data_IF_482777584666
#
_entry.id   IF_482777584666
#
_cell.length_a   1.000
_cell.length_b   1.000
_cell.length_c   1.000
_cell.angle_alpha   90.00
_cell.angle_beta   90.00
_cell.angle_gamma   90.00
#
_symmetry.space_group_name_H-M   'P 1'
#
loop_
_entity.id
_entity.type
_entity.pdbx_description
1 polymer ?
#
# COMPACT_ATOMS: atom_id res chain seq x y z
N UNK A 1 -39.11 14.59 44.27
CA UNK A 1 -38.47 13.33 43.77
C UNK A 1 -36.94 13.81 43.79
N UNK A 2 -35.96 13.07 44.37
CA UNK A 2 -34.77 13.36 44.30
C UNK A 2 -33.96 12.47 43.39
N UNK A 3 -33.67 13.12 42.36
CA UNK A 3 -32.34 12.77 41.35
C UNK A 3 -31.12 12.33 41.80
N UNK A 4 -30.83 10.68 41.96
CA UNK A 4 -29.56 10.38 42.32
C UNK A 4 -28.76 10.49 40.57
N UNK A 5 -28.21 11.04 40.59
CA UNK A 5 -27.32 11.13 39.83
C UNK A 5 -26.22 9.93 40.07
N UNK A 6 -26.04 8.79 39.02
CA UNK A 6 -24.83 7.96 39.15
C UNK A 6 -23.64 8.40 38.48
N UNK A 7 -22.57 8.66 39.48
CA UNK A 7 -21.31 8.50 38.70
C UNK A 7 -20.75 7.66 37.82
N UNK A 8 -20.59 8.41 36.35
CA UNK A 8 -19.79 7.50 35.24
C UNK A 8 -18.67 7.62 35.92
N UNK A 9 -18.21 6.62 35.95
CA UNK A 9 -16.48 6.21 36.48
C UNK A 9 -15.75 6.39 35.32
N UNK A 10 -14.41 7.45 35.65
CA UNK A 10 -13.85 7.74 34.90
C UNK A 10 -12.89 6.52 34.07
N UNK A 11 -12.93 6.20 33.17
CA UNK A 11 -12.22 5.14 32.12
C UNK A 11 -10.57 4.78 33.30
N UNK A 12 -10.16 3.59 34.10
CA UNK A 12 -9.25 3.21 34.34
C UNK A 12 -8.00 3.64 33.39
N UNK A 13 -7.10 4.15 33.99
CA UNK A 13 -5.49 4.00 32.94
C UNK A 13 -5.43 3.35 32.54
N UNK A 14 -4.82 2.78 31.31
CA UNK A 14 -5.24 1.58 30.46
C UNK A 14 -3.74 1.01 30.65
N UNK A 15 -3.78 -0.13 31.09
CA UNK A 15 -1.85 -0.71 31.60
C UNK A 15 -1.27 -0.75 31.14
N UNK A 16 -0.10 -0.16 31.31
CA UNK A 16 1.01 -0.36 30.28
C UNK A 16 1.40 -1.47 30.06
N UNK A 17 2.25 -1.80 28.51
CA UNK A 17 1.81 -3.14 27.85
C UNK A 17 2.96 -3.93 28.57
N UNK A 18 2.43 -4.70 29.35
CA UNK A 18 3.35 -5.89 30.35
C UNK A 18 3.70 -7.15 29.56
N UNK A 19 4.54 -6.56 27.98
CA UNK A 19 5.05 -8.20 27.74
C UNK A 19 6.58 -8.09 27.64
N UNK A 20 7.02 -8.60 28.48
CA UNK A 20 8.61 -8.87 28.49
C UNK A 20 8.87 -9.91 27.32
N UNK A 21 8.23 -9.78 26.30
CA UNK A 21 8.40 -10.66 25.31
C UNK A 21 9.28 -10.43 23.95
N UNK A 22 9.59 -11.49 23.59
CA UNK A 22 11.08 -11.25 22.47
C UNK A 22 10.35 -10.61 21.04
N UNK A 23 9.00 -9.68 21.28
CA UNK A 23 9.02 -8.66 19.79
C UNK A 23 9.13 -7.04 20.69
N UNK A 24 10.32 -6.95 19.63
CA UNK A 24 10.52 -5.71 19.51
C UNK A 24 9.30 -4.65 19.64
N UNK A 25 9.79 -3.90 21.18
CA UNK A 25 8.19 -2.85 20.95
C UNK A 25 8.22 -1.79 20.17
N UNK A 26 7.74 -1.41 18.56
CA UNK A 26 7.67 -0.48 17.94
C UNK A 26 6.21 -0.29 17.62
N UNK A 27 4.93 -1.16 18.84
CA UNK A 27 3.82 -0.43 18.76
C UNK A 27 2.70 -0.16 19.91
N UNK A 28 2.31 0.79 20.25
CA UNK A 28 1.39 0.91 21.39
C UNK A 28 0.61 0.14 21.13
N UNK A 29 0.46 -1.36 21.88
CA UNK A 29 -0.92 -2.53 21.97
C UNK A 29 -2.10 -2.00 22.63
N UNK A 30 -3.02 -2.65 22.19
CA UNK A 30 -4.09 -2.83 23.33
C UNK A 30 -3.61 -3.75 23.81
N UNK A 31 -4.48 -3.35 25.50
CA UNK A 31 -3.91 -4.18 26.68
C UNK A 31 -4.87 -5.48 26.51
N UNK A 32 -5.28 -6.60 25.32
CA UNK A 32 -5.80 -7.47 24.87
C UNK A 32 -5.17 -8.78 23.99
N UNK A 33 -5.43 -9.83 24.09
CA UNK A 33 -4.94 -11.00 23.36
C UNK A 33 -6.02 -11.44 22.46
N UNK A 34 -5.72 -11.14 20.89
CA UNK A 34 -6.68 -12.08 19.98
C UNK A 34 -6.30 -13.35 19.71
N UNK A 35 -7.30 -13.86 19.96
CA UNK A 35 -6.93 -15.59 19.92
C UNK A 35 -7.96 -16.18 18.86
N UNK A 36 -8.63 -15.20 17.94
CA UNK A 36 -9.88 -16.08 16.75
C UNK A 36 -10.62 -14.76 16.73
N UNK A 37 -10.78 -15.17 14.95
CA UNK A 37 -11.83 -14.57 14.03
C UNK A 37 -12.90 -15.08 13.40
N UNK A 38 -14.11 -14.27 13.15
CA UNK A 38 -14.79 -15.39 12.50
C UNK A 38 -15.75 -14.26 12.05
N UNK A 39 -16.04 -14.21 10.58
CA UNK A 39 -16.82 -13.24 9.76
C UNK A 39 -16.29 -11.89 9.95
N UNK A 40 -16.78 -10.60 10.49
CA UNK A 40 -16.58 -9.37 10.71
C UNK A 40 -16.23 -9.15 12.51
N UNK A 41 -16.41 -10.74 13.27
CA UNK A 41 -15.60 -10.41 14.98
C UNK A 41 -14.67 -10.91 15.08
N UNK A 42 -14.00 -10.32 15.98
CA UNK A 42 -13.32 -10.88 16.97
C UNK A 42 -13.29 -11.24 17.96
N UNK A 43 -12.79 -12.26 18.49
CA UNK A 43 -12.64 -12.68 20.43
C UNK A 43 -11.50 -12.76 20.71
N UNK A 44 -11.18 -11.97 21.72
CA UNK A 44 -9.80 -11.99 22.68
C UNK A 44 -10.23 -13.52 23.51
N UNK A 45 -8.54 -13.45 24.12
CA UNK A 45 -8.38 -15.15 25.50
C UNK A 45 -9.27 -14.86 26.61
N UNK A 46 -9.85 -14.13 26.67
CA UNK A 46 -11.43 -14.02 27.86
C UNK A 46 -12.50 -14.40 27.54
N UNK A 47 -12.58 -14.84 26.36
CA UNK A 47 -14.13 -14.76 24.95
C UNK A 47 -14.63 -13.62 25.02
N UNK A 48 -14.31 -12.25 25.27
CA UNK A 48 -14.87 -11.26 24.93
C UNK A 48 -15.18 -11.33 23.41
N UNK A 49 -16.40 -10.98 22.76
CA UNK A 49 -17.11 -10.48 21.37
C UNK A 49 -16.29 -8.84 20.98
N UNK A 50 -15.68 -9.09 19.53
CA UNK A 50 -15.40 -7.53 19.06
C UNK A 50 -15.97 -7.75 17.80
N UNK A 51 -16.77 -6.33 17.23
CA UNK A 51 -17.27 -6.10 16.30
C UNK A 51 -16.18 -5.08 15.49
N UNK A 52 -15.10 -5.93 14.44
CA UNK A 52 -13.74 -5.40 13.71
C UNK A 52 -14.36 -4.25 13.29
N UNK A 53 -14.33 -2.77 13.21
CA UNK A 53 -14.04 -2.07 12.24
C UNK A 53 -12.76 -1.20 11.53
N UNK A 54 -11.40 -1.93 12.08
CA UNK A 54 -10.08 -1.79 12.09
C UNK A 54 -10.08 -2.72 10.78
N UNK A 55 -11.00 -3.85 10.50
CA UNK A 55 -10.34 -4.95 9.89
C UNK A 55 -8.55 -4.98 8.95
N UNK A 56 -8.04 -5.24 10.37
CA UNK A 56 -6.14 -5.32 10.15
C UNK A 56 -5.74 -4.26 9.46
N UNK A 57 -6.60 -3.07 9.47
CA UNK A 57 -6.25 -1.90 8.95
C UNK A 57 -6.26 -1.88 7.47
N UNK A 58 -7.46 -2.51 6.95
CA UNK A 58 -8.25 -2.64 5.71
C UNK A 58 -7.63 -3.83 4.89
N UNK A 59 -7.43 -5.28 5.78
CA UNK A 59 -6.11 -6.06 5.36
C UNK A 59 -7.30 -7.21 4.52
N UNK A 60 -8.06 -7.15 5.99
CA UNK A 60 -9.56 -8.39 6.28
C UNK A 60 -10.59 -8.12 5.42
N UNK A 61 -10.32 -7.44 3.93
CA UNK A 61 -11.82 -7.15 3.48
C UNK A 61 -12.93 -8.17 3.56
N UNK A 62 -12.44 -9.42 3.00
CA UNK A 62 -13.44 -10.56 3.43
C UNK A 62 -13.49 -11.20 4.72
N UNK A 63 -13.40 -10.61 5.82
CA UNK A 63 -13.43 -11.00 7.04
C UNK A 63 -12.22 -12.01 7.36
N UNK A 64 -13.03 -12.68 8.09
CA UNK A 64 -12.11 -14.00 9.34
C UNK A 64 -12.91 -14.89 9.00
N UNK A 65 -11.97 -16.00 8.58
CA UNK A 65 -12.71 -17.40 8.18
C UNK A 65 -13.37 -17.46 6.58
N UNK A 66 -13.59 -16.75 6.13
CA UNK A 66 -14.12 -16.56 4.76
C UNK A 66 -13.42 -18.04 3.88
N UNK A 67 -14.65 -18.53 3.70
CA UNK A 67 -14.83 -20.26 2.96
C UNK A 67 -14.05 -20.23 1.63
N UNK A 68 -13.92 -19.42 0.82
CA UNK A 68 -13.34 -19.62 -0.38
C UNK A 68 -11.57 -19.19 -0.18
N UNK A 69 -11.32 -18.54 0.72
CA UNK A 69 -9.57 -18.21 1.00
C UNK A 69 -9.39 -19.09 1.90
N UNK A 70 -10.08 -19.76 2.81
CA UNK A 70 -9.70 -21.44 3.53
C UNK A 70 -9.36 -22.33 2.62
N UNK A 71 -10.50 -22.17 1.51
CA UNK A 71 -10.27 -23.61 0.13
C UNK A 71 -9.20 -23.07 -0.29
N UNK A 72 -8.96 -21.83 -0.45
CA UNK A 72 -7.36 -21.41 -1.64
C UNK A 72 -6.12 -21.54 -0.60
N UNK A 73 -6.55 -21.30 0.45
CA UNK A 73 -4.98 -21.77 1.44
C UNK A 73 -4.55 -23.48 1.69
N UNK A 74 -5.81 -24.18 1.65
CA UNK A 74 -5.81 -25.66 1.78
C UNK A 74 -4.87 -25.91 0.47
N UNK A 75 -5.85 -25.62 -0.29
CA UNK A 75 -5.41 -26.45 -1.73
C UNK A 75 -3.76 -26.30 -2.06
N UNK A 76 -3.16 -24.85 -1.79
CA UNK A 76 -2.18 -23.68 -2.28
C UNK A 76 -1.23 -24.67 -1.16
N UNK A 77 -1.83 -25.50 -0.23
CA UNK A 77 -0.90 -26.16 0.88
C UNK A 77 -0.08 -27.78 -0.03
N UNK A 78 -0.53 -27.75 -0.72
CA UNK A 78 -0.40 -29.34 -1.18
C UNK A 78 0.47 -28.97 -2.48
N UNK A 79 0.34 -27.25 -2.95
CA UNK A 79 1.48 -27.39 -4.07
C UNK A 79 3.21 -27.10 -4.07
N UNK A 80 3.44 -26.24 -4.84
CA UNK A 80 4.55 -25.39 -4.82
C UNK A 80 4.94 -24.41 -3.56
N UNK A 81 5.49 -23.87 -2.78
CA UNK A 81 6.00 -23.09 -1.94
C UNK A 81 6.04 -22.14 -2.36
N UNK A 82 7.60 -22.46 -2.19
CA UNK A 82 8.49 -21.04 -2.97
C UNK A 82 9.88 -22.03 -4.19
N UNK A 83 10.13 -20.53 -5.34
CA UNK A 83 10.88 -21.47 -6.28
C UNK A 83 12.02 -20.32 -6.52
N UNK A 84 11.61 -19.38 -5.77
CA UNK A 84 12.58 -17.90 -6.21
C UNK A 84 11.85 -17.40 -7.59
N UNK A 85 12.09 -16.16 -8.36
CA UNK A 85 11.71 -15.62 -9.26
C UNK A 85 12.77 -16.57 -10.29
N UNK A 86 13.89 -17.19 -10.48
CA UNK A 86 14.64 -17.67 -11.73
C UNK A 86 13.30 -18.70 -12.78
N UNK A 87 12.56 -19.41 -11.99
CA UNK A 87 11.75 -20.22 -12.58
C UNK A 87 10.15 -19.11 -12.65
N UNK A 88 9.19 -19.96 -14.13
CA UNK A 88 8.11 -20.11 -13.93
C UNK A 88 7.53 -20.33 -13.18
N UNK A 89 6.34 -19.89 -12.16
CA UNK A 89 5.11 -20.99 -11.66
C UNK A 89 3.34 -20.20 -12.76
N UNK A 90 2.68 -21.78 -12.88
CA UNK A 90 1.82 -20.70 -13.37
C UNK A 90 0.52 -19.94 -12.91
N UNK A 91 0.79 -20.14 -10.93
CA UNK A 91 0.02 -18.92 -10.25
C UNK A 91 -0.09 -17.59 -10.53
N UNK A 92 1.51 -17.26 -10.59
CA UNK A 92 1.89 -15.83 -10.32
C UNK A 92 1.87 -15.34 -11.86
N UNK A 93 1.45 -16.11 -13.02
CA UNK A 93 1.24 -15.62 -14.15
C UNK A 93 -0.63 -15.64 -14.58
N UNK A 94 -1.13 -16.64 -13.73
CA UNK A 94 -2.61 -16.53 -13.81
C UNK A 94 -2.69 -15.26 -13.57
N UNK A 95 -2.31 -14.87 -11.39
CA UNK A 95 -2.47 -13.71 -10.70
C UNK A 95 -2.61 -12.63 -11.82
N UNK A 96 -1.26 -12.00 -12.08
CA UNK A 96 -0.99 -11.38 -13.25
C UNK A 96 -1.68 -11.00 -14.36
N UNK A 97 -2.25 -11.54 -15.27
CA UNK A 97 -3.13 -12.01 -16.00
C UNK A 97 -4.51 -11.47 -15.39
N UNK A 98 -4.85 -11.51 -14.41
CA UNK A 98 -6.27 -11.56 -14.03
C UNK A 98 -6.02 -10.11 -13.84
N UNK A 99 -5.20 -9.23 -13.35
CA UNK A 99 -5.13 -7.82 -12.72
C UNK A 99 -4.85 -7.00 -14.24
N UNK A 100 -4.17 -7.46 -14.63
CA UNK A 100 -3.85 -6.67 -16.67
C UNK A 100 -5.77 -6.68 -16.88
N UNK A 101 -6.13 -8.23 -16.61
CA UNK A 101 -7.22 -8.18 -17.62
C UNK A 101 -8.47 -7.03 -16.55
N UNK A 102 -8.12 -6.60 -15.39
CA UNK A 102 -9.08 -5.82 -14.96
C UNK A 102 -8.31 -4.63 -14.50
N UNK A 103 -7.28 -3.93 -14.98
CA UNK A 103 -7.00 -2.41 -14.73
C UNK A 103 -6.22 -2.11 -16.05
N UNK A 104 -5.72 -0.95 -16.10
CA UNK A 104 -4.67 0.12 -17.17
C UNK A 104 -3.67 -0.99 -17.49
N UNK A 105 -3.31 -1.58 -16.54
CA UNK A 105 -1.50 -1.90 -16.88
C UNK A 105 -1.47 -3.43 -17.51
N UNK A 106 -0.39 -3.04 -17.91
CA UNK A 106 -0.02 -4.21 -19.22
C UNK A 106 1.03 -5.34 -18.62
N UNK A 107 1.80 -5.09 -17.30
CA UNK A 107 2.49 -5.99 -16.37
C UNK A 107 2.58 -5.57 -15.32
N UNK A 108 2.84 -6.91 -14.53
CA UNK A 108 2.74 -6.31 -12.76
C UNK A 108 3.87 -7.15 -12.31
N UNK A 109 4.70 -6.04 -11.25
CA UNK A 109 5.40 -6.74 -10.68
C UNK A 109 5.20 -6.87 -9.07
N UNK A 110 5.18 -7.99 -8.33
CA UNK A 110 4.66 -8.69 -7.23
C UNK A 110 6.08 -8.62 -5.71
N UNK A 111 5.67 -8.00 -5.05
CA UNK A 111 6.69 -7.89 -3.92
C UNK A 111 5.50 -8.59 -2.57
N UNK A 112 6.14 -8.02 -1.38
CA UNK A 112 5.62 -8.93 -0.09
C UNK A 112 5.20 -7.99 0.74
N UNK A 113 4.76 -6.62 0.54
CA UNK A 113 4.37 -5.47 1.60
C UNK A 113 3.57 -4.19 0.52
N UNK A 114 3.12 -3.32 0.63
CA UNK A 114 3.23 -2.19 0.32
C UNK A 114 3.98 -1.65 0.65
N UNK A 115 4.94 -1.30 1.27
CA UNK A 115 6.32 -0.71 1.15
C UNK A 115 7.48 -1.04 0.15
N UNK A 116 7.19 -2.01 -0.14
CA UNK A 116 8.16 -2.60 -1.07
C UNK A 116 7.65 -2.45 -2.32
N UNK A 117 6.19 -2.40 -2.42
CA UNK A 117 5.45 -2.30 -3.80
C UNK A 117 5.82 -0.62 -4.37
N UNK A 118 5.49 0.48 -3.44
CA UNK A 118 6.19 2.06 -3.42
C UNK A 118 7.27 2.03 -3.57
N UNK A 119 7.93 1.11 -3.06
CA UNK A 119 9.89 1.29 -3.61
C UNK A 119 9.92 1.33 -4.69
N UNK A 120 9.40 0.15 -5.27
CA UNK A 120 9.91 -0.61 -6.49
C UNK A 120 8.89 0.55 -7.59
N UNK A 121 8.27 1.05 -7.34
CA UNK A 121 7.32 1.83 -8.09
C UNK A 121 7.94 3.20 -8.22
N UNK A 122 8.50 4.02 -7.26
CA UNK A 122 9.47 4.83 -6.97
C UNK A 122 10.99 4.77 -7.90
N UNK A 123 11.49 3.33 -8.13
CA UNK A 123 12.66 2.88 -8.94
C UNK A 123 12.18 2.72 -10.13
N UNK A 124 11.34 2.04 -10.35
CA UNK A 124 10.85 2.05 -12.02
C UNK A 124 10.35 3.61 -12.42
N UNK A 125 9.87 4.06 -11.83
CA UNK A 125 9.68 5.96 -12.46
C UNK A 125 10.87 6.60 -12.10
N UNK A 126 11.77 6.70 -11.70
CA UNK A 126 13.48 6.79 -11.44
C UNK A 126 13.71 6.08 -13.36
N UNK A 127 13.78 4.51 -13.21
CA UNK A 127 14.54 3.99 -14.18
C UNK A 127 13.82 4.45 -15.53
N UNK A 128 13.08 4.58 -15.56
CA UNK A 128 12.22 5.02 -16.86
C UNK A 128 12.07 6.76 -16.98
N UNK A 129 11.96 7.69 -16.05
CA UNK A 129 12.21 9.24 -16.02
C UNK A 129 14.17 9.40 -16.55
N UNK A 130 14.59 8.44 -16.20
CA UNK A 130 16.55 8.69 -16.46
C UNK A 130 16.64 8.22 -17.78
N UNK A 131 15.71 7.30 -18.37
CA UNK A 131 16.10 7.05 -20.21
C UNK A 131 15.46 8.15 -20.77
N UNK A 132 14.85 9.04 -20.58
CA UNK A 132 14.62 10.49 -21.29
C UNK A 132 15.27 11.60 -20.86
N UNK A 133 16.17 11.48 -19.75
CA UNK A 133 16.70 12.56 -19.63
C UNK A 133 17.55 12.50 -18.38
N UNK A 134 19.07 11.80 -17.74
CA UNK A 134 19.76 11.63 -16.90
C UNK A 134 19.55 12.03 -15.60
N UNK A 135 19.11 13.53 -15.38
CA UNK A 135 19.26 14.01 -14.90
C UNK A 135 17.76 13.84 -13.83
N UNK A 136 16.94 13.41 -14.40
CA UNK A 136 15.70 13.39 -13.63
C UNK A 136 15.32 11.99 -12.92
N UNK A 137 15.79 12.60 -11.70
CA UNK A 137 15.44 11.72 -10.18
C UNK A 137 14.31 11.92 -9.46
N UNK A 138 13.49 13.39 -8.95
CA UNK A 138 13.08 13.22 -7.91
C UNK A 138 11.45 13.17 -7.74
N UNK A 139 11.05 12.97 -7.15
CA UNK A 139 9.47 12.59 -6.65
C UNK A 139 9.13 13.47 -5.56
N UNK A 140 8.34 13.44 -5.79
CA UNK A 140 7.20 14.14 -5.04
C UNK A 140 5.96 13.32 -4.54
N UNK A 141 5.73 13.79 -3.39
CA UNK A 141 4.93 13.04 -2.81
C UNK A 141 4.08 14.09 -1.70
N UNK A 142 3.04 14.14 -1.76
CA UNK A 142 1.90 15.12 -1.07
C UNK A 142 1.23 15.52 0.75
N UNK A 143 1.39 16.02 1.10
CA UNK A 143 1.24 16.59 2.34
C UNK A 143 -0.34 15.34 3.17
N UNK A 144 -0.18 15.15 4.67
CA UNK A 144 -0.83 14.21 4.98
C UNK A 144 -0.21 12.45 4.21
N UNK A 145 0.34 12.66 3.24
CA UNK A 145 0.82 10.77 2.63
C UNK A 145 1.44 10.36 3.42
N UNK A 146 0.87 8.86 3.83
CA UNK A 146 1.61 7.34 3.62
C UNK A 146 1.53 6.50 2.93
N UNK A 147 3.24 6.36 2.69
CA UNK A 147 3.78 4.83 1.85
C UNK A 147 4.62 3.83 2.23
N UNK A 148 4.99 4.16 3.53
CA UNK A 148 5.57 2.95 3.95
C UNK A 148 6.63 3.86 5.30
N UNK A 149 7.61 2.50 5.33
CA UNK A 149 8.69 2.51 6.31
C UNK A 149 10.03 2.44 6.13
N UNK A 150 10.16 2.45 5.21
CA UNK A 150 11.47 1.93 4.09
C UNK A 150 12.03 3.14 3.69
N UNK A 151 13.40 3.31 3.83
CA UNK A 151 14.01 4.56 3.75
C UNK A 151 13.44 5.48 2.50
N UNK A 152 12.92 5.05 1.36
CA UNK A 152 12.68 5.92 0.55
C UNK A 152 11.01 5.89 0.66
N UNK A 153 10.26 4.87 0.87
CA UNK A 153 9.07 5.40 1.61
C UNK A 153 8.88 5.95 2.43
N UNK A 154 9.66 5.87 3.71
CA UNK A 154 9.70 7.18 4.68
C UNK A 154 9.71 8.49 4.68
N UNK A 155 10.66 8.52 3.28
CA UNK A 155 10.84 9.92 2.80
C UNK A 155 9.67 10.63 2.24
N UNK A 156 8.54 10.04 1.64
CA UNK A 156 7.83 10.29 1.15
C UNK A 156 6.23 10.45 2.25
N UNK A 157 6.42 9.57 3.31
CA UNK A 157 5.87 10.13 3.96
C UNK A 157 5.52 10.85 5.31
N UNK A 158 4.38 11.74 5.37
CA UNK A 158 4.01 12.57 6.06
C UNK A 158 4.16 12.56 7.45
N UNK A 159 5.28 12.27 8.02
CA UNK A 159 5.31 12.18 9.29
C UNK A 159 7.04 12.34 10.23
N UNK A 160 7.16 13.79 10.24
CA UNK A 160 7.73 14.05 10.57
C UNK A 160 8.46 12.89 12.09
N UNK A 161 7.70 12.92 12.77
CA UNK A 161 8.18 11.88 14.12
C UNK A 161 8.85 10.77 13.51
N UNK A 162 8.23 10.15 12.39
CA UNK A 162 8.75 8.51 12.01
C UNK A 162 9.85 8.97 10.92
N UNK A 163 10.43 10.08 10.72
CA UNK A 163 11.60 10.30 9.40
C UNK A 163 12.57 10.78 10.49
N UNK A 164 13.06 11.67 11.87
CA UNK A 164 14.12 11.80 12.38
C UNK A 164 14.68 11.20 12.67
N UNK A 165 14.31 9.97 13.60
CA UNK A 165 15.15 8.94 14.27
C UNK A 165 15.49 8.44 13.31
N UNK A 166 15.36 8.79 12.13
CA UNK A 166 16.54 7.51 10.87
C UNK A 166 17.32 8.14 9.79
N UNK A 167 16.85 9.86 9.84
CA UNK A 167 17.80 10.39 8.96
C UNK A 167 19.47 10.40 8.81
N UNK A 168 19.99 10.66 7.40
CA UNK A 168 19.19 10.84 6.27
C UNK A 168 18.25 9.89 5.85
N UNK A 169 17.39 10.05 5.18
CA UNK A 169 16.45 8.87 4.16
C UNK A 169 17.20 9.21 2.88
N UNK A 170 16.42 8.74 2.32
CA UNK A 170 16.53 8.21 0.50
C UNK A 170 15.93 9.87 -0.02
N UNK A 171 17.57 10.00 -0.68
CA UNK A 171 17.58 11.18 -1.19
C UNK A 171 16.54 12.02 -2.31
N UNK A 172 16.38 13.28 -3.11
CA UNK A 172 15.03 12.98 -4.51
C UNK A 172 14.07 12.66 -4.16
N UNK A 173 13.60 12.79 -3.02
CA UNK A 173 12.28 12.81 -2.53
C UNK A 173 11.51 13.95 -1.53
N UNK A 174 10.77 14.67 -2.34
CA UNK A 174 10.34 15.78 -1.33
C UNK A 174 8.65 15.60 -1.03
N UNK A 175 7.81 16.17 0.10
CA UNK A 175 6.85 16.45 0.22
C UNK A 175 6.53 17.76 0.34
N UNK A 176 4.99 18.23 -0.32
CA UNK A 176 4.72 19.82 -0.89
C UNK A 176 3.43 19.48 -0.29
N UNK A 177 2.92 20.95 -0.22
CA UNK A 177 1.02 21.05 -0.04
C UNK A 177 0.66 20.43 -1.49
N UNK A 178 -0.74 20.06 -0.64
CA UNK A 178 -1.92 19.34 -2.15
C UNK A 178 -2.14 20.81 -2.73
N UNK A 179 -1.43 21.16 -3.79
CA UNK A 179 -1.58 22.51 -4.31
C UNK A 179 -1.30 22.36 -5.35
N UNK A 180 -1.20 22.60 -6.52
CA UNK A 180 -0.81 22.27 -8.35
C UNK A 180 0.29 22.86 -8.24
N UNK A 181 0.38 24.24 -7.51
CA UNK A 181 1.59 25.21 -7.90
C UNK A 181 2.83 24.80 -7.11
N UNK A 182 2.52 24.26 -5.64
CA UNK A 182 3.79 23.90 -5.20
C UNK A 182 4.41 22.48 -5.65
N UNK A 183 3.17 21.89 -6.22
CA UNK A 183 3.92 20.28 -6.94
C UNK A 183 4.24 21.21 -8.52
N UNK A 184 4.29 21.92 -9.38
CA UNK A 184 4.46 22.11 -10.67
C UNK A 184 5.97 22.83 -10.20
N UNK A 185 6.16 23.43 -8.89
CA UNK A 185 7.60 24.04 -8.76
C UNK A 185 8.23 22.90 -8.01
N UNK A 186 7.79 21.99 -7.72
CA UNK A 186 8.74 20.45 -7.09
C UNK A 186 9.18 19.53 -8.07
N UNK A 187 7.79 19.24 -9.12
CA UNK A 187 8.17 18.21 -10.62
C UNK A 187 8.97 19.57 -11.69
N UNK A 188 9.90 19.99 -11.52
CA UNK A 188 10.79 20.60 -12.59
C UNK A 188 11.09 20.08 -13.80
N UNK A 189 10.94 20.33 -15.04
CA UNK A 189 11.00 19.62 -16.44
C UNK A 189 12.67 18.32 -16.65
N UNK A 190 13.23 19.19 -15.32
CA UNK A 190 14.39 19.05 -15.81
C UNK A 190 15.04 17.28 -14.74
N UNK A 191 14.38 17.59 -13.50
CA UNK A 191 14.73 16.22 -12.54
C UNK A 191 13.36 16.06 -12.33
N UNK A 192 12.01 16.53 -12.41
CA UNK A 192 10.95 15.78 -12.34
C UNK A 192 10.67 14.17 -13.09
N UNK A 193 11.20 12.97 -11.90
CA UNK A 193 10.43 11.30 -12.18
C UNK A 193 9.33 10.84 -12.03
N UNK A 194 8.74 11.36 -10.73
CA UNK A 194 7.33 11.10 -10.68
C UNK A 194 6.42 11.62 -9.35
N UNK A 195 5.19 11.71 -9.86
CA UNK A 195 4.41 11.99 -8.33
C UNK A 195 3.80 10.82 -7.80
N UNK A 196 4.03 10.64 -6.75
CA UNK A 196 2.54 9.55 -5.93
C UNK A 196 2.11 10.19 -4.91
N UNK A 197 0.62 9.02 -4.80
CA UNK A 197 -0.39 10.09 -4.29
C UNK A 197 -1.42 9.00 -4.34
N UNK A 198 -1.90 9.06 -2.84
CA UNK A 198 -3.01 8.13 -2.29
C UNK A 198 -4.26 8.64 -3.16
N UNK A 199 -4.98 8.41 -3.66
CA UNK A 199 -6.62 8.82 -3.92
C UNK A 199 -7.45 9.37 -2.98
N UNK A 200 -7.38 8.38 -2.15
CA UNK A 200 -8.00 8.68 -1.02
C UNK A 200 -6.72 8.02 0.29
N UNK A 201 -6.05 9.26 1.06
CA UNK A 201 -4.96 9.40 2.23
C UNK A 201 -5.99 8.84 3.37
N UNK A 202 -5.31 7.55 3.87
CA UNK A 202 -5.49 6.42 4.76
C UNK A 202 -5.34 7.21 6.40
N UNK A 203 -4.08 7.22 6.68
CA UNK A 203 -3.54 7.47 7.72
C UNK A 203 -3.77 9.19 7.55
N UNK A 204 -3.49 10.05 6.44
CA UNK A 204 -3.83 11.31 6.56
C UNK A 204 -5.13 12.36 6.88
N UNK A 205 -6.16 10.78 7.72
CA UNK A 205 -7.49 11.31 7.89
C UNK A 205 -8.37 10.88 6.98
N UNK A 206 -8.73 9.57 6.76
CA UNK A 206 -9.30 9.32 5.47
C UNK A 206 -9.88 10.27 4.68
N UNK A 207 -9.00 11.05 3.94
CA UNK A 207 -8.98 12.31 2.86
C UNK A 207 -9.20 11.60 1.98
N UNK A 208 -10.36 11.91 1.47
CA UNK A 208 -10.33 12.18 -0.33
C UNK A 208 -9.86 12.56 -0.93
N UNK A 209 -9.14 12.65 -2.31
CA UNK A 209 -8.53 13.82 -3.21
C UNK A 209 -9.76 14.16 -3.74
N UNK A 210 -10.04 16.00 -4.42
CA UNK A 210 -10.41 16.33 -5.29
C UNK A 210 -10.11 15.41 -6.56
N UNK A 211 -11.32 14.71 -7.35
CA UNK A 211 -11.48 14.33 -8.52
C UNK A 211 -10.53 15.70 -9.68
N UNK A 212 -11.09 16.65 -9.38
CA UNK A 212 -10.43 18.00 -11.03
C UNK A 212 -8.63 18.10 -10.10
N UNK A 213 -8.58 17.81 -9.42
CA UNK A 213 -7.12 17.81 -8.43
C UNK A 213 -6.33 17.11 -8.84
N UNK A 214 -6.89 15.82 -9.37
CA UNK A 214 -6.08 14.91 -9.79
C UNK A 214 -5.90 14.84 -11.31
N UNK A 215 -7.36 15.28 -12.08
CA UNK A 215 -6.99 15.70 -13.28
C UNK A 215 -5.79 16.78 -13.82
N UNK A 216 -5.93 17.63 -12.70
CA UNK A 216 -5.06 18.67 -13.18
C UNK A 216 -3.39 17.84 -12.91
N UNK A 217 -2.85 16.97 -12.02
CA UNK A 217 -2.46 16.74 -11.37
C UNK A 217 -1.82 15.72 -12.70
N UNK A 218 -2.44 14.79 -13.63
CA UNK A 218 -2.49 13.62 -14.14
C UNK A 218 -1.75 14.76 -14.93
N UNK A 219 -2.37 15.45 -16.20
CA UNK A 219 -2.20 16.84 -16.93
C UNK A 219 -1.07 17.23 -16.76
N UNK A 220 -0.57 17.73 -15.66
CA UNK A 220 0.89 18.10 -14.96
C UNK A 220 2.00 17.22 -15.26
N UNK A 221 1.72 16.02 -15.06
CA UNK A 221 2.67 14.16 -14.86
C UNK A 221 3.09 14.64 -16.45
N UNK A 222 2.12 14.30 -17.30
CA UNK A 222 2.23 14.14 -18.98
C UNK A 222 3.08 15.58 -19.69
N UNK A 223 2.92 16.94 -18.78
CA UNK A 223 3.52 18.09 -19.79
C UNK A 223 5.29 17.66 -19.14
N UNK A 224 4.84 16.96 -18.02
CA UNK A 224 6.41 17.14 -17.50
C UNK A 224 6.87 15.79 -17.84
N UNK A 225 6.97 14.82 -18.66
CA UNK A 225 7.32 13.75 -18.79
C UNK A 225 7.55 12.77 -17.51
N UNK A 226 6.71 13.02 -16.34
CA UNK A 226 7.03 12.29 -15.09
C UNK A 226 5.85 11.40 -14.87
N UNK A 227 6.26 10.42 -13.81
CA UNK A 227 4.80 8.91 -13.66
C UNK A 227 4.17 9.89 -12.52
N UNK A 228 3.17 9.56 -13.22
CA UNK A 228 2.16 9.55 -12.11
C UNK A 228 1.36 8.05 -11.32
N UNK A 229 2.06 7.84 -9.92
CA UNK A 229 1.75 7.12 -9.12
C UNK A 229 0.75 7.02 -8.27
N UNK A 230 -0.38 5.89 -8.33
CA UNK A 230 -1.24 6.04 -7.77
C UNK A 230 -1.08 4.76 -6.52
N UNK A 231 -1.01 5.27 -5.28
CA UNK A 231 -0.99 4.45 -3.64
C UNK A 231 -2.47 3.85 -3.39
N UNK A 232 -2.72 2.92 -4.27
CA UNK A 232 -4.18 2.33 -3.72
C UNK A 232 -3.81 1.27 -2.47
N UNK A 233 -2.39 1.05 -2.10
CA UNK A 233 -2.38 0.03 -1.17
C UNK A 233 -3.62 -0.17 -0.24
N UNK A 234 -4.68 0.58 0.32
CA UNK A 234 -5.28 1.19 1.25
C UNK A 234 -6.85 1.17 0.51
N UNK A 235 -6.81 2.18 -0.69
CA UNK A 235 -8.40 2.37 -0.87
C UNK A 235 -8.48 1.57 -2.21
N UNK A 236 -7.58 1.03 -2.85
CA UNK A 236 -8.20 -0.22 -3.89
C UNK A 236 -8.64 -1.52 -3.52
N UNK A 237 -8.26 -2.57 -4.55
CA UNK A 237 -9.25 -3.84 -4.04
C UNK A 237 -11.03 -3.84 -3.40
N UNK A 238 -11.61 -2.84 -4.04
CA UNK A 238 -13.06 -2.54 -3.23
C UNK A 238 -13.25 -1.62 -2.05
N UNK A 239 -11.99 -1.29 -1.88
CA UNK A 239 -12.46 -0.68 -0.42
C UNK A 239 -12.97 0.30 -0.87
N UNK A 240 -13.17 1.02 -1.64
CA UNK A 240 -13.97 2.03 -2.25
C UNK A 240 -15.53 1.83 -2.80
N UNK A 241 -15.64 0.43 -3.34
CA UNK A 241 -17.19 0.21 -3.87
C UNK A 241 -16.60 -0.30 -5.31
N UNK A 242 -15.28 0.42 -5.80
CA UNK A 242 -14.90 -0.47 -7.62
C UNK A 242 -13.77 -0.98 -7.34
N UNK A 243 -12.96 -1.95 -7.92
CA UNK A 243 -12.43 -3.11 -7.56
C UNK A 243 -10.83 -2.07 -7.17
N UNK A 244 -10.99 -0.55 -8.22
CA UNK A 244 -9.97 0.18 -8.16
C UNK A 244 -10.18 1.30 -7.56
N UNK A 245 -9.79 2.37 -6.78
CA UNK A 245 -10.06 4.03 -6.62
C UNK A 245 -9.84 4.71 -7.92
N UNK A 246 -8.57 4.55 -8.56
CA UNK A 246 -8.80 5.66 -9.53
C UNK A 246 -9.67 5.52 -10.89
N UNK A 247 -10.79 4.32 -10.85
CA UNK A 247 -12.43 4.08 -11.63
C UNK A 247 -13.29 5.16 -11.22
N UNK A 248 -13.29 5.48 -9.88
CA UNK A 248 -13.97 6.92 -9.53
C UNK A 248 -13.43 8.16 -9.71
N UNK A 249 -12.21 8.02 -9.53
CA UNK A 249 -11.82 9.74 -10.21
C UNK A 249 -11.54 9.72 -11.38
N UNK A 250 -12.08 9.01 -12.20
CA UNK A 250 -11.58 9.16 -13.86
C UNK A 250 -10.37 9.57 -14.34
N UNK A 251 -9.24 9.16 -13.38
CA UNK A 251 -7.85 9.51 -13.84
C UNK A 251 -7.31 8.03 -13.71
N UNK A 252 -6.27 7.75 -14.96
CA UNK A 252 -5.65 6.86 -15.18
C UNK A 252 -4.04 7.30 -14.55
N UNK A 253 -3.84 6.20 -13.72
CA UNK A 253 -1.95 6.63 -13.00
C UNK A 253 -0.84 6.16 -14.47
N UNK A 254 0.26 5.80 -14.17
CA UNK A 254 1.31 5.50 -14.95
C UNK A 254 1.46 4.02 -14.46
N UNK A 255 1.14 4.00 -13.34
CA UNK A 255 1.70 3.05 -12.31
C UNK A 255 0.77 3.25 -11.20
N UNK A 256 0.81 1.56 -10.50
CA UNK A 256 -0.50 1.83 -9.10
C UNK A 256 -0.12 1.08 -8.08
N UNK A 257 -0.07 0.68 -6.89
CA UNK A 257 0.69 0.01 -5.96
C UNK A 257 -0.87 -0.89 -5.31
N UNK A 258 -0.68 -1.98 -5.11
CA UNK A 258 -1.56 -2.48 -4.52
C UNK A 258 -1.07 -3.35 -3.17
N UNK A 259 -1.30 -3.80 -1.90
CA UNK A 259 -0.96 -4.64 -1.17
C UNK A 259 -1.99 -5.33 -0.05
N UNK A 260 -2.13 -5.19 1.25
CA UNK A 260 -3.26 -5.53 2.07
C UNK A 260 -4.36 -6.29 1.72
N UNK A 261 -5.74 -6.06 1.17
CA UNK A 261 -6.60 -7.32 0.77
C UNK A 261 -5.96 -8.24 -0.31
N UNK A 262 -4.80 -7.81 -0.81
CA UNK A 262 -4.36 -8.70 -2.34
C UNK A 262 -4.31 -10.00 -2.15
N UNK A 263 -3.81 -10.67 -0.88
CA UNK A 263 -3.53 -12.10 0.02
C UNK A 263 -4.24 -12.66 0.70
N UNK A 264 -5.66 -11.80 0.91
CA UNK A 264 -6.77 -12.23 2.11
C UNK A 264 -5.72 -12.47 3.38
N UNK A 265 -4.87 -11.25 4.04
CA UNK A 265 -3.73 -11.42 5.06
C UNK A 265 -2.84 -12.04 5.16
N UNK A 266 -2.48 -12.71 4.07
CA UNK A 266 -0.79 -12.83 3.65
C UNK A 266 0.11 -11.45 3.19
N UNK A 267 1.03 -12.09 3.57
CA UNK A 267 2.21 -10.81 3.09
C UNK A 267 2.36 -10.64 1.48
N UNK A 268 1.77 -9.62 0.77
CA UNK A 268 1.64 -9.58 -0.81
C UNK A 268 2.15 -8.39 -1.57
N UNK A 269 2.51 -7.46 -2.24
CA UNK A 269 2.19 -6.31 -2.72
C UNK A 269 2.67 -6.41 -4.30
N UNK A 270 1.80 -5.44 -5.19
CA UNK A 270 2.28 -5.60 -6.57
C UNK A 270 1.94 -4.04 -6.32
N UNK A 271 2.94 -3.86 -8.11
CA UNK A 271 3.50 -2.65 -8.73
C UNK A 271 2.60 -2.64 -9.73
N UNK A 272 1.46 -2.33 -10.25
CA UNK A 272 0.92 -2.72 -11.90
C UNK A 272 1.24 -1.05 -12.88
N UNK A 273 1.97 -1.63 -13.68
CA UNK A 273 2.38 -0.71 -14.97
C UNK A 273 1.71 -0.73 -16.27
N UNK A 274 1.67 0.45 -16.74
CA UNK A 274 1.97 0.62 -18.74
C UNK A 274 3.20 0.12 -18.95
N UNK A 275 2.71 -0.85 -20.24
CA UNK A 275 3.62 -0.75 -21.20
C UNK A 275 5.04 0.47 -21.39
N UNK A 276 4.51 1.31 -21.45
CA UNK A 276 5.43 2.21 -21.28
C UNK A 276 6.67 2.61 -20.16
N UNK A 277 5.96 2.42 -19.04
CA UNK A 277 7.35 2.21 -17.87
C UNK A 277 7.22 0.68 -17.65
N UNK A 278 7.12 -0.28 -18.52
CA UNK A 278 7.77 -1.68 -18.26
C UNK A 278 8.93 -1.62 -19.24
N UNK A 279 8.74 -1.39 -20.45
CA UNK A 279 9.87 -1.30 -21.30
C UNK A 279 10.98 -0.94 -20.42
N UNK A 280 11.42 -0.46 -19.95
CA UNK A 280 12.25 0.87 -19.40
C UNK A 280 13.22 -0.23 -18.54
N UNK A 281 12.47 -1.21 -17.59
CA UNK A 281 12.99 -1.91 -16.73
C UNK A 281 13.45 -2.95 -16.83
N UNK A 282 14.74 -3.59 -17.08
CA UNK A 282 15.30 -4.30 -17.41
C UNK A 282 16.06 -5.42 -15.96
N UNK A 283 15.91 -7.07 -16.71
CA UNK A 283 16.73 -7.64 -15.83
C UNK A 283 17.90 -7.52 -15.12
N UNK A 284 17.61 -7.83 -13.95
CA UNK A 284 18.99 -6.93 -12.47
C UNK A 284 18.53 -5.78 -11.92
N UNK A 285 17.48 -5.10 -12.94
CA UNK A 285 17.53 -3.49 -12.35
C UNK A 285 16.67 -3.78 -10.84
N UNK A 286 16.01 -4.78 -10.69
CA UNK A 286 15.07 -4.94 -9.39
C UNK A 286 14.92 -6.30 -9.54
N UNK A 287 14.44 -6.71 -7.97
CA UNK A 287 14.42 -8.06 -7.72
C UNK A 287 13.43 -8.37 -6.24
N UNK A 288 13.45 -9.97 -5.84
CA UNK A 288 12.50 -10.34 -4.87
C UNK A 288 12.99 -11.55 -4.42
N UNK A 289 13.50 -12.34 -3.55
CA UNK A 289 13.22 -13.51 -2.80
C UNK A 289 11.99 -13.95 -3.53
N UNK A 290 10.86 -13.89 -2.38
CA UNK A 290 9.36 -14.47 -1.96
C UNK A 290 8.40 -13.58 -2.77
N UNK A 291 8.46 -12.50 -3.47
CA UNK A 291 7.96 -12.11 -4.15
C UNK A 291 7.10 -12.61 -5.63
N UNK A 292 5.87 -12.63 -5.94
CA UNK A 292 5.14 -13.71 -6.29
C UNK A 292 4.90 -15.05 -6.53
N UNK A 293 5.79 -15.53 -5.06
CA UNK A 293 5.92 -16.96 -4.98
C UNK A 293 4.39 -17.81 -5.30
N UNK A 294 4.38 -19.20 -5.27
CA UNK A 294 3.50 -19.45 -6.23
C UNK A 294 2.53 -19.95 -4.67
N UNK A 295 2.57 -20.52 -3.74
CA UNK A 295 1.63 -20.31 -2.25
C UNK A 295 1.14 -19.27 -2.62
N UNK A 296 1.32 -17.75 -2.02
CA UNK A 296 1.07 -16.65 -2.05
C UNK A 296 -0.08 -16.10 -3.15
N UNK A 297 0.79 -16.34 -4.48
CA UNK A 297 -0.35 -16.11 -5.88
C UNK A 297 -1.34 -17.03 -5.98
N UNK A 298 -1.20 -17.93 -5.75
CA UNK A 298 -2.45 -18.97 -5.41
C UNK A 298 -4.04 -19.15 -4.60
N UNK A 299 -3.08 -18.25 -3.70
CA UNK A 299 -4.31 -18.02 -2.41
C UNK A 299 -4.88 -16.21 -2.96
N UNK A 300 -3.91 -15.69 -3.49
CA UNK A 300 -4.59 -14.33 -3.83
C UNK A 300 -5.43 -14.45 -5.47
N UNK A 301 -5.28 -15.46 -6.13
CA UNK A 301 -5.88 -15.37 -7.74
C UNK A 301 -7.35 -15.87 -7.53
#
# INVERSE_FOLDING_TARGET
MNGSTVPVAAPAAAPAPTADDAILGTYKRAPMELVRGEGVYLYDAEGRRYLDFVAGIAVNALGYGDPGLCAALHAAADGLIHTSNLYRTAPGVELAEKLVARSFASKVFFCNSGGEANEGAMKFARRWARAQGEQKHRIVALRGAFHGRLFGTLAATDRTAYQLPFQPLAGGISIVERDLNDVAAALDAETGAAVIVEPVQGEGGVRVLDPGFLRELRALTRERNAALIFDEIQCGLGRTGTLFAYEQTGVVPDMLTLAKPMAGGLPMGAVLMTDEIAVAIKPGDHGTTFGGGPFVASVAS
#
